data_IF_404923236274
#
_entry.id   IF_404923236274
#
_cell.length_a   1.000
_cell.length_b   1.000
_cell.length_c   1.000
_cell.angle_alpha   90.00
_cell.angle_beta   90.00
_cell.angle_gamma   90.00
#
_symmetry.space_group_name_H-M   'P 1'
#
loop_
_entity.id
_entity.type
_entity.pdbx_description
1 polymer ?
#
# COMPACT_ATOMS: atom_id res chain seq x y z
N UNK A 1 13.55 -11.34 16.06
CA UNK A 1 12.46 -10.43 15.36
C UNK A 1 12.20 -11.93 14.45
N UNK A 2 11.40 -12.92 15.07
CA UNK A 2 10.50 -13.69 14.63
C UNK A 2 9.98 -13.66 13.18
N UNK A 3 9.42 -14.31 12.63
CA UNK A 3 8.39 -15.11 11.30
C UNK A 3 8.35 -13.94 10.86
N UNK A 4 8.71 -13.87 9.47
CA UNK A 4 7.63 -12.93 8.73
C UNK A 4 6.35 -13.27 8.36
N UNK A 5 5.79 -11.77 9.33
CA UNK A 5 4.53 -11.56 9.45
C UNK A 5 4.15 -11.63 7.94
N UNK A 6 2.84 -12.78 7.47
CA UNK A 6 2.55 -12.44 5.85
C UNK A 6 1.31 -11.41 6.04
N UNK A 7 2.19 -10.13 5.52
CA UNK A 7 1.52 -8.96 5.17
C UNK A 7 0.43 -9.15 4.17
N UNK A 8 -1.20 -9.88 4.99
CA UNK A 8 -2.14 -9.91 4.29
C UNK A 8 -2.80 -8.48 3.86
N UNK A 9 -2.39 -8.10 2.68
CA UNK A 9 -2.67 -6.62 2.60
C UNK A 9 -4.51 -6.76 1.44
N UNK A 10 -3.58 -7.70 0.55
CA UNK A 10 -4.44 -8.30 -0.88
C UNK A 10 -5.76 -9.53 -0.29
N UNK A 11 -6.41 -8.95 -0.88
CA UNK A 11 -8.13 -10.53 -1.05
C UNK A 11 -7.59 -11.36 -1.92
N UNK A 12 -6.84 -12.36 -1.76
CA UNK A 12 -7.13 -13.75 -2.99
C UNK A 12 -8.01 -13.81 -3.54
N UNK A 13 -8.87 -14.11 -3.29
CA UNK A 13 -10.65 -14.42 -4.05
C UNK A 13 -10.25 -13.28 -5.36
N UNK A 14 -10.08 -11.79 -4.54
CA UNK A 14 -10.29 -10.63 -5.73
C UNK A 14 -9.24 -10.94 -6.88
N UNK A 15 -7.70 -10.50 -6.68
CA UNK A 15 -6.42 -11.18 -7.29
C UNK A 15 -6.99 -12.22 -8.73
N UNK A 16 -7.23 -13.40 -7.77
CA UNK A 16 -7.69 -14.56 -8.60
C UNK A 16 -8.95 -14.31 -10.07
N UNK A 17 -10.10 -13.36 -8.88
CA UNK A 17 -11.27 -13.01 -10.33
C UNK A 17 -10.63 -12.26 -11.01
N UNK A 18 -9.93 -11.04 -10.70
CA UNK A 18 -8.87 -10.24 -11.64
C UNK A 18 -8.27 -10.68 -12.67
N UNK A 19 -7.35 -12.12 -12.66
CA UNK A 19 -6.71 -12.59 -14.13
C UNK A 19 -7.35 -13.77 -14.35
N UNK A 20 -9.22 -14.07 -13.95
CA UNK A 20 -10.09 -14.67 -14.61
C UNK A 20 -10.71 -13.30 -15.44
N UNK A 21 -10.95 -12.38 -15.18
CA UNK A 21 -11.64 -11.38 -15.80
C UNK A 21 -10.43 -10.84 -17.02
N UNK A 22 -9.24 -10.70 -16.75
CA UNK A 22 -8.55 -10.77 -17.91
C UNK A 22 -7.88 -11.92 -18.79
N UNK A 23 -8.57 -12.76 -18.36
CA UNK A 23 -8.50 -14.24 -19.64
C UNK A 23 -7.50 -14.89 -19.60
N UNK A 24 -6.46 -14.49 -18.04
CA UNK A 24 -5.21 -15.03 -17.82
C UNK A 24 -5.17 -16.09 -17.25
N UNK A 25 -3.88 -17.12 -17.27
CA UNK A 25 -3.88 -18.53 -16.38
C UNK A 25 -2.49 -18.39 -15.56
N UNK A 26 -2.63 -18.86 -13.92
CA UNK A 26 -1.25 -18.73 -13.50
C UNK A 26 -1.24 -20.09 -12.86
N UNK A 27 0.19 -20.55 -13.34
CA UNK A 27 0.86 -21.67 -12.61
C UNK A 27 0.59 -21.41 -11.00
N UNK A 28 0.54 -22.52 -10.45
CA UNK A 28 0.41 -23.35 -9.33
C UNK A 28 1.72 -22.16 -8.22
N UNK A 29 3.21 -22.49 -8.76
CA UNK A 29 3.93 -21.55 -8.22
C UNK A 29 4.14 -20.00 -8.31
N UNK A 30 3.33 -19.74 -9.51
CA UNK A 30 3.10 -18.43 -9.18
C UNK A 30 2.25 -17.43 -8.30
N UNK A 31 1.26 -18.39 -8.03
CA UNK A 31 0.14 -17.77 -7.04
C UNK A 31 0.69 -17.37 -5.68
N UNK A 32 1.70 -17.66 -4.95
CA UNK A 32 2.39 -17.23 -3.84
C UNK A 32 3.53 -16.19 -4.12
N UNK A 33 3.58 -16.46 -5.54
CA UNK A 33 4.95 -14.76 -5.44
C UNK A 33 4.37 -13.79 -5.90
N UNK A 34 3.06 -14.10 -6.87
CA UNK A 34 2.08 -12.79 -7.50
C UNK A 34 1.88 -12.32 -5.52
N UNK A 35 1.30 -12.90 -4.79
CA UNK A 35 0.54 -12.24 -3.70
C UNK A 35 1.80 -11.71 -2.88
N UNK A 36 3.13 -12.24 -2.61
CA UNK A 36 4.00 -11.39 -2.32
C UNK A 36 4.21 -10.33 -2.99
N UNK A 37 4.51 -10.06 -3.82
CA UNK A 37 4.40 -9.17 -5.38
C UNK A 37 3.61 -7.83 -4.63
N UNK A 38 2.41 -8.26 -4.76
CA UNK A 38 1.10 -7.46 -4.83
C UNK A 38 0.79 -7.04 -3.10
N UNK A 39 1.09 -7.29 -2.19
CA UNK A 39 1.56 -7.23 -1.10
C UNK A 39 2.22 -5.78 -0.41
N UNK A 40 4.15 -6.45 -1.18
CA UNK A 40 4.94 -5.71 -1.07
C UNK A 40 4.67 -4.16 -1.82
N UNK A 41 3.91 -3.87 -3.18
CA UNK A 41 3.67 -3.08 -3.96
C UNK A 41 2.44 -2.27 -3.16
N UNK A 42 1.14 -2.81 -2.61
CA UNK A 42 0.52 -2.30 -1.45
C UNK A 42 1.11 -1.50 -0.61
N UNK A 43 2.03 -2.39 0.25
CA UNK A 43 2.74 -1.40 1.07
C UNK A 43 3.13 -0.22 0.79
N UNK A 44 4.64 -0.37 -0.36
CA UNK A 44 5.49 0.57 -0.77
C UNK A 44 4.27 2.23 -1.43
N UNK A 45 3.30 1.58 -1.99
CA UNK A 45 2.73 2.89 -2.32
C UNK A 45 1.57 3.68 -0.91
N UNK A 46 1.06 2.83 0.06
CA UNK A 46 0.29 3.34 1.40
C UNK A 46 1.71 4.15 2.21
N UNK A 47 3.29 3.82 1.77
CA UNK A 47 3.97 4.29 2.39
C UNK A 47 4.17 5.70 1.71
N UNK A 48 3.90 5.94 0.26
CA UNK A 48 4.18 6.94 -0.78
C UNK A 48 3.14 8.22 -0.25
N UNK A 49 1.87 7.27 -0.09
CA UNK A 49 1.02 8.23 0.30
C UNK A 49 1.18 9.19 1.50
N UNK A 50 1.81 7.95 2.86
CA UNK A 50 1.70 8.31 4.22
C UNK A 50 2.77 9.88 3.84
N UNK A 51 3.50 9.61 3.10
CA UNK A 51 4.67 10.55 2.91
C UNK A 51 4.05 12.04 2.44
N UNK A 52 2.92 12.13 1.88
CA UNK A 52 2.49 13.20 1.23
C UNK A 52 2.34 14.01 2.27
N UNK A 53 2.42 13.28 3.63
CA UNK A 53 1.42 14.05 5.06
C UNK A 53 2.50 15.26 5.76
N UNK A 54 2.41 16.31 6.19
CA UNK A 54 3.49 17.02 6.87
C UNK A 54 3.81 16.39 7.88
N UNK A 55 5.55 16.58 7.39
CA UNK A 55 6.50 15.46 8.48
C UNK A 55 7.14 16.34 8.79
N UNK A 56 7.38 17.84 9.24
CA UNK A 56 8.16 18.95 10.03
C UNK A 56 7.12 20.58 9.96
N UNK A 57 6.68 21.12 11.08
CA UNK A 57 6.52 22.07 11.20
C UNK A 57 7.84 23.06 11.32
N UNK A 58 8.91 23.31 10.75
CA UNK A 58 9.89 24.21 10.66
C UNK A 58 9.48 26.00 10.31
N UNK A 59 9.85 26.85 11.17
CA UNK A 59 9.37 28.16 10.97
C UNK A 59 8.15 28.75 11.87
N UNK A 60 7.12 29.50 11.38
CA UNK A 60 6.17 29.97 12.32
C UNK A 60 4.99 29.07 12.56
N UNK A 61 4.92 27.88 12.40
CA UNK A 61 4.33 26.68 12.16
C UNK A 61 4.34 25.72 13.31
N UNK A 62 6.04 26.25 13.98
CA UNK A 62 6.19 25.19 15.17
C UNK A 62 5.29 25.10 16.39
N UNK A 63 4.68 24.32 16.66
CA UNK A 63 3.40 24.09 17.47
C UNK A 63 2.16 23.08 16.90
N UNK A 64 2.21 23.31 15.78
CA UNK A 64 0.94 22.73 15.44
C UNK A 64 0.91 21.46 15.50
N UNK A 65 -0.24 20.95 15.56
CA UNK A 65 -0.60 19.38 15.97
C UNK A 65 -0.07 18.97 14.30
N UNK A 66 0.67 17.89 14.43
CA UNK A 66 0.34 17.37 13.07
C UNK A 66 -0.41 16.40 12.51
N UNK A 67 -1.47 16.56 11.81
CA UNK A 67 -1.99 15.92 10.84
C UNK A 67 -1.68 14.66 10.85
N UNK A 68 -2.58 13.39 11.04
CA UNK A 68 -1.90 12.35 10.60
C UNK A 68 -2.97 11.52 9.82
N UNK A 69 -4.20 11.87 9.58
CA UNK A 69 -5.74 12.06 8.50
C UNK A 69 -4.93 12.13 7.63
N UNK A 70 -4.93 11.20 6.26
CA UNK A 70 -4.83 11.08 4.46
C UNK A 70 -6.38 12.11 4.50
N UNK A 71 -6.56 13.05 3.74
CA UNK A 71 -7.64 13.86 3.15
C UNK A 71 -7.30 13.64 1.43
N UNK A 72 -8.86 14.07 0.50
CA UNK A 72 -8.59 14.37 -1.01
C UNK A 72 -7.50 14.76 -1.38
N UNK A 73 -6.73 16.22 -0.61
CA UNK A 73 -6.00 16.97 -1.09
C UNK A 73 -4.93 16.48 -1.29
N UNK A 74 -4.53 15.56 -0.30
CA UNK A 74 -3.06 14.96 -0.34
C UNK A 74 -2.93 13.96 -1.25
N UNK A 75 -4.10 13.58 -1.95
CA UNK A 75 -4.04 12.36 -2.87
C UNK A 75 -3.57 12.79 -4.27
N UNK A 76 -4.10 13.93 -4.53
CA UNK A 76 -4.46 14.93 -5.60
C UNK A 76 -2.64 15.75 -5.75
N UNK A 77 -1.47 14.78 -4.75
CA UNK A 77 -0.22 15.63 -5.15
C UNK A 77 0.48 14.31 -5.39
N UNK A 78 0.15 12.93 -5.49
CA UNK A 78 0.32 11.41 -6.22
C UNK A 78 0.77 11.53 -7.56
#
# INVERSE_FOLDING_TARGET
MSEEEILNYVRLTKVWDTFRDMEARISGEAKPKIIDLLNKTVYEKIGEIIDTLPKKSKGPNKGELKRKTIKVEDLEKL
#
